data_IF_788832742975
#
_entry.id   IF_788832742975
#
_cell.length_a   1.000
_cell.length_b   1.000
_cell.length_c   1.000
_cell.angle_alpha   90.00
_cell.angle_beta   90.00
_cell.angle_gamma   90.00
#
_symmetry.space_group_name_H-M   'P 1'
#
loop_
_entity.id
_entity.type
_entity.pdbx_description
1 polymer ?
#
# COMPACT_ATOMS: atom_id res chain seq x y z
N UNK A 1 11.65 5.62 18.44
CA UNK A 1 11.96 5.59 17.36
C UNK A 1 11.22 6.17 16.05
N UNK A 2 10.54 7.57 16.57
CA UNK A 2 10.32 8.46 15.66
C UNK A 2 8.66 8.57 15.53
N UNK A 3 7.90 7.19 16.54
CA UNK A 3 6.96 6.97 16.19
C UNK A 3 5.52 8.26 17.13
N UNK A 4 4.50 8.65 16.51
CA UNK A 4 3.79 9.83 17.62
C UNK A 4 3.26 9.28 18.93
N UNK A 5 3.13 9.98 19.60
CA UNK A 5 3.36 9.79 20.62
C UNK A 5 1.66 8.86 21.65
N UNK A 6 0.70 9.69 20.77
CA UNK A 6 -0.28 9.08 20.32
C UNK A 6 -0.40 7.26 20.19
N UNK A 7 0.10 6.67 19.20
CA UNK A 7 0.41 5.74 18.64
C UNK A 7 1.22 4.54 19.51
N UNK A 8 2.30 5.51 20.17
CA UNK A 8 3.26 5.09 21.52
C UNK A 8 3.00 4.27 22.22
N UNK A 9 1.83 5.29 22.88
CA UNK A 9 0.78 5.30 23.77
C UNK A 9 -0.01 3.88 23.92
N UNK A 10 -0.98 3.58 22.75
CA UNK A 10 -1.82 2.75 22.71
C UNK A 10 -1.33 1.43 22.28
N UNK A 11 0.35 1.43 21.87
CA UNK A 11 0.91 -0.38 22.03
C UNK A 11 1.79 -0.34 23.21
N UNK A 12 1.85 0.54 24.05
CA UNK A 12 2.48 0.73 24.98
C UNK A 12 2.00 0.21 26.25
N UNK A 13 0.46 0.09 26.60
CA UNK A 13 -0.30 -0.43 27.78
C UNK A 13 -0.53 -2.04 27.53
N UNK A 14 0.09 -2.59 26.70
CA UNK A 14 0.31 -4.31 26.56
C UNK A 14 2.09 -4.87 26.45
N UNK A 15 2.75 -4.94 27.24
CA UNK A 15 4.04 -5.78 26.87
C UNK A 15 4.08 -6.44 26.09
N UNK A 16 2.83 -7.59 25.57
CA UNK A 16 3.01 -8.36 24.52
C UNK A 16 3.08 -7.27 22.95
N UNK A 17 2.25 -6.53 23.34
CA UNK A 17 2.30 -5.50 21.65
C UNK A 17 3.80 -4.94 21.44
N UNK A 18 3.68 -4.23 22.92
CA UNK A 18 5.29 -3.70 23.02
C UNK A 18 6.62 -4.39 22.62
N UNK A 19 6.41 -5.79 22.98
CA UNK A 19 8.00 -6.67 22.93
C UNK A 19 7.43 -6.88 21.18
N UNK A 20 6.35 -6.55 20.30
CA UNK A 20 6.40 -7.02 19.52
C UNK A 20 6.47 -6.32 18.78
N UNK A 21 6.34 -4.36 18.68
CA UNK A 21 6.98 -3.31 17.79
C UNK A 21 8.41 -3.18 18.04
N UNK A 22 8.83 -2.96 18.90
CA UNK A 22 10.02 -3.43 19.41
C UNK A 22 11.08 -4.08 17.95
N UNK A 23 10.15 -5.72 18.54
CA UNK A 23 11.05 -6.71 17.58
C UNK A 23 11.02 -6.38 15.50
N UNK A 24 9.47 -5.74 15.22
CA UNK A 24 8.97 -5.38 14.21
C UNK A 24 9.79 -4.13 13.35
N UNK A 25 10.05 -3.27 14.93
CA UNK A 25 10.74 -1.96 14.15
C UNK A 25 12.20 -2.46 13.76
N UNK A 26 12.98 -3.74 14.77
CA UNK A 26 14.41 -4.15 14.46
C UNK A 26 14.63 -4.65 13.50
N UNK A 27 13.43 -5.11 12.95
CA UNK A 27 13.66 -5.79 11.26
C UNK A 27 13.11 -4.78 9.87
N UNK A 28 12.91 -3.73 10.79
CA UNK A 28 12.44 -2.99 9.05
C UNK A 28 13.20 -2.01 9.37
N UNK A 29 14.01 -1.66 10.87
CA UNK A 29 14.49 -0.47 10.43
C UNK A 29 13.79 0.54 11.30
N UNK A 30 14.77 1.67 11.88
CA UNK A 30 14.26 2.25 12.64
C UNK A 30 13.20 3.49 12.23
N UNK A 31 13.46 3.79 10.74
CA UNK A 31 12.94 4.92 9.38
C UNK A 31 11.52 4.29 9.70
N UNK A 32 11.02 3.01 9.60
CA UNK A 32 9.68 2.47 9.32
C UNK A 32 9.36 2.75 10.59
N UNK A 33 9.47 2.48 11.53
CA UNK A 33 8.85 2.66 12.68
C UNK A 33 7.30 3.11 13.24
N UNK A 34 7.38 3.97 12.79
CA UNK A 34 5.91 4.98 12.26
C UNK A 34 5.03 4.41 11.71
N UNK A 35 5.30 3.50 10.72
CA UNK A 35 4.80 2.67 9.81
C UNK A 35 4.62 1.21 10.16
N UNK A 36 5.38 0.65 10.88
CA UNK A 36 5.18 -0.73 11.92
C UNK A 36 3.94 -0.18 12.54
N UNK A 37 4.05 1.06 13.09
CA UNK A 37 3.10 1.11 14.29
C UNK A 37 1.84 1.37 13.74
N UNK A 38 1.56 1.85 12.76
CA UNK A 38 0.49 2.05 11.91
C UNK A 38 -0.52 0.68 11.54
N UNK A 39 0.50 -0.40 11.21
CA UNK A 39 -0.16 -1.86 10.96
C UNK A 39 -0.66 -2.17 12.15
N UNK A 40 0.00 -2.04 12.92
CA UNK A 40 -0.13 -2.18 14.67
C UNK A 40 -1.20 -1.92 14.95
N UNK A 41 -1.32 -0.85 14.64
CA UNK A 41 -2.84 -0.22 15.84
C UNK A 41 -3.77 -0.14 14.91
N UNK A 42 -3.93 -0.65 13.49
CA UNK A 42 -5.28 -0.43 12.66
C UNK A 42 -5.43 -2.15 12.32
N UNK A 43 -4.32 -2.82 11.69
CA UNK A 43 -4.74 -4.17 11.08
C UNK A 43 -4.21 -5.20 11.76
N UNK A 44 -3.62 -4.97 12.70
CA UNK A 44 -2.85 -6.23 13.59
C UNK A 44 -4.36 -5.68 15.11
N UNK A 45 -4.68 -4.46 15.74
CA UNK A 45 -5.46 -4.54 16.78
C UNK A 45 -6.79 -5.12 16.21
N UNK A 46 -7.22 -4.49 14.91
CA UNK A 46 -8.93 -4.77 14.69
C UNK A 46 -8.55 -6.67 14.35
N UNK A 47 -7.30 -7.53 14.00
CA UNK A 47 -7.70 -8.75 13.82
C UNK A 47 -7.68 -9.45 15.23
N UNK A 48 -7.11 -8.73 16.06
CA UNK A 48 -6.79 -9.61 17.49
C UNK A 48 -8.28 -9.53 18.15
N UNK A 49 -8.89 -8.13 17.82
CA UNK A 49 -9.79 -8.16 18.62
C UNK A 49 -11.24 -8.54 18.06
N UNK A 50 -11.22 -9.14 16.90
CA UNK A 50 -12.50 -9.79 15.92
C UNK A 50 -12.10 -11.00 16.15
N UNK A 51 -10.91 -11.67 16.33
CA UNK A 51 -10.64 -13.35 17.12
C UNK A 51 -10.98 -13.53 18.22
N UNK A 52 -10.64 -12.61 19.08
CA UNK A 52 -10.77 -12.53 20.47
C UNK A 52 -9.54 -13.14 21.38
N UNK A 53 -8.07 -12.87 20.59
CA UNK A 53 -6.89 -13.75 20.99
C UNK A 53 -6.16 -12.85 21.08
N UNK A 54 -4.79 -13.02 21.68
CA UNK A 54 -3.54 -11.97 21.86
C UNK A 54 -2.38 -12.24 20.87
N UNK A 55 -1.45 -11.20 20.74
CA UNK A 55 -0.60 -11.46 19.80
C UNK A 55 -0.02 -12.61 19.49
N UNK A 56 0.53 -12.91 21.25
CA UNK A 56 1.05 -14.64 20.96
C UNK A 56 0.33 -15.55 20.89
N UNK A 57 -1.48 -15.52 20.59
CA UNK A 57 -1.93 -16.95 20.51
C UNK A 57 -2.37 -16.86 18.88
N UNK A 58 -1.75 -15.51 18.38
CA UNK A 58 -1.95 -15.64 16.91
C UNK A 58 -1.22 -16.02 15.88
N UNK A 59 -1.08 -15.92 14.52
CA UNK A 59 -0.14 -16.88 13.69
C UNK A 59 0.49 -15.67 13.05
N UNK A 60 0.78 -14.44 13.58
CA UNK A 60 1.18 -13.46 13.11
C UNK A 60 2.62 -13.08 13.85
N UNK A 61 3.66 -13.04 13.21
CA UNK A 61 5.04 -12.62 14.11
C UNK A 61 5.39 -10.89 13.60
N UNK A 62 6.23 -11.06 14.39
CA UNK A 62 6.93 -9.28 13.81
C UNK A 62 7.86 -9.04 12.63
N UNK A 63 8.08 -9.92 11.75
CA UNK A 63 8.97 -10.21 11.16
C UNK A 63 7.92 -9.81 9.68
N UNK A 64 6.60 -10.53 9.68
CA UNK A 64 5.54 -10.31 8.55
C UNK A 64 5.63 -9.25 8.79
N UNK A 65 5.13 -7.73 9.57
CA UNK A 65 4.69 -6.90 9.43
C UNK A 65 5.96 -6.11 9.18
N UNK A 66 7.02 -6.15 9.87
CA UNK A 66 7.90 -5.43 8.63
C UNK A 66 8.15 -5.62 7.23
N UNK A 67 8.36 -6.83 6.60
CA UNK A 67 8.04 -7.20 5.63
C UNK A 67 7.06 -6.75 4.44
N UNK A 68 5.78 -6.74 5.08
CA UNK A 68 4.82 -5.50 4.53
C UNK A 68 4.55 -4.30 4.57
N UNK A 69 5.48 -3.68 5.16
CA UNK A 69 5.68 -2.14 5.92
C UNK A 69 6.83 -2.27 4.19
N UNK A 70 7.84 -2.77 3.84
CA UNK A 70 8.83 -3.04 3.01
C UNK A 70 7.96 -2.83 1.66
N UNK A 71 7.42 -3.90 1.52
CA UNK A 71 6.68 -4.03 0.33
C UNK A 71 5.50 -2.90 -0.09
N UNK A 72 5.30 -2.31 0.93
CA UNK A 72 4.36 -1.31 0.66
C UNK A 72 5.26 0.03 0.21
N UNK A 73 6.00 0.01 1.00
CA UNK A 73 7.23 1.52 0.88
C UNK A 73 8.08 1.51 -0.65
N UNK A 74 8.57 0.48 -1.09
CA UNK A 74 8.85 0.39 -2.08
C UNK A 74 7.65 -0.04 -2.95
N UNK A 75 6.94 0.11 -3.11
CA UNK A 75 5.77 0.38 -4.03
C UNK A 75 5.80 -0.76 -5.11
N UNK A 76 5.73 -2.26 -4.35
CA UNK A 76 5.56 -3.74 -4.98
C UNK A 76 4.08 -3.91 -4.53
N UNK A 77 3.59 -2.70 -3.60
CA UNK A 77 2.40 -3.11 -3.43
C UNK A 77 1.54 -1.80 -3.03
N UNK A 78 0.19 -1.56 -3.19
CA UNK A 78 -0.14 -0.29 -2.81
C UNK A 78 -1.13 -0.46 -1.28
N UNK A 79 -0.76 0.81 -0.21
CA UNK A 79 -2.20 0.40 0.47
C UNK A 79 -2.97 -0.42 0.63
N UNK A 80 -3.81 -0.51 0.06
CA UNK A 80 -4.68 -0.90 -0.34
C UNK A 80 -4.92 -2.63 -0.36
N UNK A 81 -3.88 -2.40 -1.21
CA UNK A 81 -3.79 -4.29 -1.52
C UNK A 81 -2.72 -4.45 0.04
N UNK A 82 -2.30 -4.09 0.58
CA UNK A 82 -1.58 -4.01 2.03
C UNK A 82 -2.56 -4.36 3.17
N UNK A 83 -3.68 -4.47 3.01
CA UNK A 83 -5.27 -4.84 4.00
C UNK A 83 -5.22 -6.15 3.51
N UNK A 84 -5.13 -6.29 2.43
CA UNK A 84 -6.21 -7.49 1.66
C UNK A 84 -4.74 -8.64 1.98
N UNK A 85 -3.37 -8.15 2.02
CA UNK A 85 -2.17 -9.20 1.73
C UNK A 85 -2.00 -9.43 3.74
N UNK A 86 -2.67 -8.27 4.70
CA UNK A 86 -3.02 -8.18 6.02
C UNK A 86 -3.82 -9.78 6.28
N UNK A 87 -4.79 -9.61 5.58
CA UNK A 87 -6.07 -10.33 6.07
C UNK A 87 -5.88 -12.05 6.12
N UNK A 88 -4.98 -12.21 4.65
CA UNK A 88 -4.48 -13.84 4.37
C UNK A 88 -3.61 -13.80 5.15
N UNK A 89 -2.33 -12.72 5.50
CA UNK A 89 -1.08 -13.63 6.63
C UNK A 89 -2.26 -14.18 7.90
N UNK A 90 -3.29 -13.21 8.23
CA UNK A 90 -3.43 -13.49 9.13
C UNK A 90 -4.32 -14.68 9.63
N UNK A 91 -5.11 -15.22 8.14
CA UNK A 91 -5.76 -16.46 8.20
C UNK A 91 -4.84 -17.47 8.14
N UNK A 92 -3.65 -17.45 7.06
CA UNK A 92 -3.19 -18.78 6.87
C UNK A 92 -1.58 -18.44 7.81
N UNK A 93 -1.06 -17.95 8.01
CA UNK A 93 0.35 -17.53 8.57
C UNK A 93 1.10 -17.35 7.45
N UNK A 94 0.85 -17.27 6.47
CA UNK A 94 1.71 -17.04 5.25
C UNK A 94 2.97 -15.65 5.05
N UNK A 95 3.99 -16.02 4.76
CA UNK A 95 4.76 -14.42 4.59
C UNK A 95 4.23 -13.69 3.58
N UNK A 96 4.12 -12.14 3.65
CA UNK A 96 3.47 -11.50 3.04
C UNK A 96 4.01 -11.01 1.30
N UNK A 97 5.07 -11.63 1.08
CA UNK A 97 5.78 -11.69 0.14
C UNK A 97 5.19 -13.38 -0.98
N UNK A 98 5.44 -13.55 -0.34
CA UNK A 98 4.41 -15.13 -0.93
C UNK A 98 3.10 -15.18 -1.54
N UNK A 99 1.95 -13.98 -0.35
CA UNK A 99 0.67 -13.88 -0.87
C UNK A 99 0.74 -13.05 -2.27
N UNK A 100 1.93 -12.11 -1.79
CA UNK A 100 1.89 -10.99 -3.17
C UNK A 100 1.90 -11.63 -4.69
N UNK A 101 3.35 -13.14 -4.35
CA UNK A 101 3.40 -13.37 -5.69
C UNK A 101 2.43 -14.07 -6.13
N UNK A 102 1.53 -14.79 -5.05
CA UNK A 102 0.45 -16.56 -5.23
C UNK A 102 -0.36 -15.39 -5.92
N UNK A 103 -0.79 -13.93 -5.47
CA UNK A 103 -2.54 -13.89 -6.40
C UNK A 103 -1.34 -12.52 -7.10
N UNK A 104 -0.42 -12.40 -7.68
CA UNK A 104 -0.01 -11.07 -8.60
C UNK A 104 -0.44 -10.04 -8.48
N UNK A 105 -0.14 -9.29 -6.98
CA UNK A 105 -0.52 -8.34 -6.75
C UNK A 105 0.59 -7.50 -7.00
N UNK A 106 1.78 -7.76 -7.05
CA UNK A 106 2.74 -6.16 -7.54
C UNK A 106 2.42 -5.51 -8.51
N UNK A 107 2.54 -4.32 -8.35
CA UNK A 107 2.46 -3.06 -9.21
C UNK A 107 3.31 -2.78 -9.85
N UNK A 108 2.86 -2.60 -11.29
CA UNK A 108 3.58 -2.14 -12.77
C UNK A 108 4.19 -0.62 -12.33
N UNK A 109 5.13 -0.78 -12.23
CA UNK A 109 5.96 0.75 -12.14
C UNK A 109 6.87 1.14 -13.09
N UNK A 110 6.92 0.02 -14.37
CA UNK A 110 7.42 0.63 -15.44
C UNK A 110 7.06 1.53 -16.46
N UNK A 111 7.95 2.20 -16.53
CA UNK A 111 7.01 3.90 -17.27
C UNK A 111 6.84 3.91 -18.61
N UNK A 112 7.34 2.73 -19.41
CA UNK A 112 7.26 2.64 -20.95
C UNK A 112 5.90 2.04 -20.91
N UNK A 113 5.41 0.51 -19.91
CA UNK A 113 4.63 0.06 -20.26
C UNK A 113 3.12 1.03 -20.15
N UNK A 114 3.35 2.02 -18.75
CA UNK A 114 2.17 3.02 -18.16
C UNK A 114 2.46 4.05 -19.28
N UNK A 115 3.30 4.62 -19.66
CA UNK A 115 3.04 5.26 -20.46
C UNK A 115 2.68 4.87 -22.24
N UNK A 116 2.45 3.67 -22.47
CA UNK A 116 1.94 3.17 -23.80
C UNK A 116 0.15 2.99 -23.60
N UNK A 117 -0.40 2.82 -22.13
CA UNK A 117 -1.62 2.31 -21.80
C UNK A 117 -2.39 3.84 -21.65
N UNK A 118 -1.19 4.83 -20.78
CA UNK A 118 -1.77 6.45 -20.90
C UNK A 118 -2.00 6.94 -22.31
N UNK A 119 -1.45 6.80 -23.13
CA UNK A 119 -1.80 6.88 -24.79
C UNK A 119 -3.12 6.50 -24.82
N UNK A 120 -3.12 5.55 -25.11
CA UNK A 120 -4.42 4.72 -25.73
C UNK A 120 -5.62 5.32 -25.00
N UNK A 121 -5.15 5.54 -23.64
CA UNK A 121 -6.76 5.98 -22.96
C UNK A 121 -6.59 7.35 -23.18
N UNK A 122 -5.66 8.58 -23.72
CA UNK A 122 -5.96 10.04 -23.84
C UNK A 122 -6.08 10.07 -25.63
N UNK A 123 -5.84 8.88 -26.00
CA UNK A 123 -6.20 8.85 -27.91
C UNK A 123 -8.05 8.75 -27.89
N UNK A 124 -7.97 8.00 -27.09
CA UNK A 124 -9.95 7.54 -26.74
C UNK A 124 -10.47 8.54 -25.74
N UNK A 125 -10.13 9.94 -25.67
CA UNK A 125 -10.74 10.79 -24.89
C UNK A 125 -10.28 11.98 -25.34
N UNK A 126 -10.43 12.12 -26.70
CA UNK A 126 -9.84 13.41 -27.06
C UNK A 126 -10.38 14.56 -26.62
N UNK A 127 -12.03 15.14 -26.06
CA UNK A 127 -12.70 15.59 -25.40
C UNK A 127 -12.17 16.37 -24.16
N UNK A 128 -11.98 15.24 -23.86
CA UNK A 128 -11.50 15.00 -22.12
C UNK A 128 -10.46 15.81 -22.22
N UNK A 129 -9.35 15.26 -22.76
CA UNK A 129 -8.00 16.11 -23.48
C UNK A 129 -8.00 17.55 -23.74
N UNK A 130 -9.01 17.65 -24.26
CA UNK A 130 -9.11 19.25 -24.60
C UNK A 130 -9.49 19.73 -23.49
N UNK A 131 -10.67 19.58 -22.82
CA UNK A 131 -11.13 20.56 -21.56
C UNK A 131 -10.34 20.51 -20.55
N UNK A 132 -9.55 19.07 -20.15
CA UNK A 132 -8.28 19.30 -19.20
C UNK A 132 -7.29 20.48 -19.92
N UNK A 133 -6.87 20.57 -20.68
CA UNK A 133 -6.17 21.64 -21.60
C UNK A 133 -6.89 23.20 -21.42
N UNK A 134 -8.10 23.08 -21.45
CA UNK A 134 -8.49 24.06 -21.55
C UNK A 134 -9.14 24.80 -19.77
N UNK A 135 -8.64 24.41 -18.83
CA UNK A 135 -8.26 24.16 -17.38
C UNK A 135 -8.78 23.33 -16.91
N UNK A 136 -10.05 22.50 -16.99
CA UNK A 136 -10.32 21.66 -15.97
C UNK A 136 -9.38 20.50 -15.50
N UNK A 137 -8.56 21.08 -15.17
CA UNK A 137 -7.45 20.26 -14.20
C UNK A 137 -7.95 19.13 -13.47
N UNK A 138 -9.13 19.27 -12.66
CA UNK A 138 -10.11 18.27 -11.99
C UNK A 138 -10.01 16.72 -12.71
N UNK A 139 -10.00 16.97 -13.92
CA UNK A 139 -10.18 15.70 -14.95
C UNK A 139 -8.83 14.66 -15.33
N UNK A 140 -7.81 15.27 -14.71
CA UNK A 140 -6.43 14.12 -14.29
C UNK A 140 -6.88 12.92 -13.22
N UNK A 141 -7.87 12.78 -12.14
CA UNK A 141 -8.22 11.47 -11.67
C UNK A 141 -9.29 10.90 -12.45
N UNK A 142 -9.71 11.26 -13.65
CA UNK A 142 -10.53 10.57 -14.57
C UNK A 142 -9.63 9.54 -15.34
N UNK A 143 -8.38 10.66 -15.58
CA UNK A 143 -7.78 9.84 -16.48
C UNK A 143 -6.65 8.51 -15.83
N UNK A 144 -6.57 9.08 -14.46
CA UNK A 144 -5.82 8.32 -13.70
C UNK A 144 -6.56 7.16 -13.69
N UNK A 145 -7.90 7.59 -13.42
CA UNK A 145 -8.95 5.85 -13.26
C UNK A 145 -9.11 4.96 -14.53
N UNK A 146 -8.81 5.27 -15.61
CA UNK A 146 -8.70 4.76 -17.04
C UNK A 146 -7.66 3.84 -16.90
N UNK A 147 -6.75 4.83 -16.94
CA UNK A 147 -5.35 3.86 -16.67
C UNK A 147 -4.93 2.60 -15.90
N UNK A 148 -5.43 3.34 -14.91
CA UNK A 148 -5.49 1.93 -13.85
C UNK A 148 -6.31 1.02 -14.30
N UNK A 149 -7.90 1.32 -14.65
CA UNK A 149 -8.64 -0.22 -15.30
C UNK A 149 -7.76 -0.90 -16.06
N UNK A 150 -7.65 -0.12 -17.42
CA UNK A 150 -6.81 -1.16 -18.56
C UNK A 150 -5.60 -1.55 -18.10
N UNK A 151 -5.02 -1.18 -16.53
CA UNK A 151 -3.97 -1.86 -16.34
C UNK A 151 -3.97 -3.21 -14.99
N UNK A 152 -5.59 -3.27 -15.12
CA UNK A 152 -6.42 -4.33 -14.17
C UNK A 152 -6.02 -3.81 -12.69
N UNK A 153 -5.86 -2.82 -12.41
CA UNK A 153 -5.73 -2.25 -10.97
C UNK A 153 -4.35 -2.03 -10.52
N UNK A 154 -3.20 -2.80 -11.43
CA UNK A 154 -1.79 -2.86 -10.88
C UNK A 154 -0.64 -1.70 -11.32
N UNK A 155 -1.30 -0.66 -12.18
CA UNK A 155 -0.29 0.03 -12.71
C UNK A 155 -0.48 0.95 -11.08
N UNK A 156 1.56 1.36 -10.84
CA UNK A 156 2.24 2.36 -9.67
C UNK A 156 1.05 3.83 -9.93
N UNK A 157 0.16 4.08 -8.59
CA UNK A 157 -0.37 5.44 -8.47
C UNK A 157 0.44 6.64 -8.80
N UNK A 158 1.42 6.55 -8.65
CA UNK A 158 2.24 7.34 -7.78
C UNK A 158 2.73 7.89 -9.80
N UNK A 159 3.44 6.77 -10.34
CA UNK A 159 4.40 6.80 -11.73
C UNK A 159 2.50 7.09 -12.93
N UNK A 160 1.74 6.36 -12.60
CA UNK A 160 0.53 6.75 -13.28
C UNK A 160 -0.01 8.21 -13.44
N UNK A 161 -0.31 8.80 -12.15
CA UNK A 161 -0.05 10.43 -12.18
C UNK A 161 1.00 11.13 -12.97
N UNK A 162 1.97 11.24 -12.31
CA UNK A 162 3.29 11.52 -12.91
C UNK A 162 3.13 11.36 -14.84
N UNK A 163 3.03 10.71 -14.92
CA UNK A 163 3.09 10.08 -16.48
C UNK A 163 2.14 11.31 -17.27
N UNK A 164 0.62 10.72 -16.59
CA UNK A 164 -0.33 11.67 -17.00
C UNK A 164 -0.53 13.15 -17.08
N UNK A 165 0.17 13.33 -15.76
CA UNK A 165 0.36 15.18 -15.27
C UNK A 165 1.86 15.85 -16.70
N UNK A 166 2.84 15.18 -17.05
CA UNK A 166 3.42 15.34 -18.21
C UNK A 166 2.99 15.04 -19.43
N UNK A 167 1.80 14.18 -19.63
CA UNK A 167 1.67 14.34 -20.83
C UNK A 167 0.48 15.55 -21.52
N UNK A 168 -0.06 15.33 -20.55
CA UNK A 168 -1.06 16.58 -20.84
C UNK A 168 -1.13 17.87 -19.96
N UNK A 169 0.12 17.91 -19.10
CA UNK A 169 0.82 19.61 -19.29
C UNK A 169 1.50 20.12 -20.43
N UNK A 170 1.81 18.70 -21.50
CA UNK A 170 2.47 19.52 -22.92
C UNK A 170 1.37 19.61 -23.87
#
# INVERSE_FOLDING_TARGET
YGITRHDAALLSEDAELAGFLEAAVTIAGAGRAQAVANVMNNDLAAHLNAEGVTVTESRLVPAMVAELVALVEDGTISSKQAKEVFSEMAATGDAPGAIVELKGMRQVSDAGAIEAVADAVLAANPDEVDAYRGGKTGLIGFFVGQVMREMGGQGNPQVVNEVLARKLGG
#
